data_IF_622238493898
#
_entry.id   IF_622238493898
#
_cell.length_a   1.000
_cell.length_b   1.000
_cell.length_c   1.000
_cell.angle_alpha   90.00
_cell.angle_beta   90.00
_cell.angle_gamma   90.00
#
_symmetry.space_group_name_H-M   'P 1'
#
loop_
_entity.id
_entity.type
_entity.pdbx_description
1 polymer ?
#
# COMPACT_ATOMS: atom_id res chain seq x y z
N UNK A 1 -0.89 24.12 16.20
CA UNK A 1 -0.11 23.96 17.22
C UNK A 1 -0.17 22.51 16.83
N UNK A 2 -1.21 21.86 17.86
CA UNK A 2 -1.30 20.99 17.61
C UNK A 2 -2.16 20.28 16.20
N UNK A 3 -2.74 21.49 15.41
CA UNK A 3 -3.25 20.49 14.57
C UNK A 3 -2.33 20.35 13.47
N UNK A 4 -0.75 20.57 13.49
CA UNK A 4 0.23 20.75 12.49
C UNK A 4 -0.06 18.74 11.95
N UNK A 5 -0.63 18.13 12.84
CA UNK A 5 -0.30 16.40 12.67
C UNK A 5 -1.47 16.18 11.76
N UNK A 6 -2.58 17.27 12.00
CA UNK A 6 -3.62 17.07 10.82
C UNK A 6 -3.54 16.95 9.91
N UNK A 7 -2.52 17.77 9.21
CA UNK A 7 -2.26 18.04 7.90
C UNK A 7 -1.80 16.60 7.55
N UNK A 8 -2.50 15.36 7.24
CA UNK A 8 -1.98 14.27 6.79
C UNK A 8 -2.86 14.03 5.57
N UNK A 9 -2.16 14.00 4.17
CA UNK A 9 -2.85 13.89 2.80
C UNK A 9 -2.45 12.49 2.44
N UNK A 10 -3.02 12.12 1.47
CA UNK A 10 -2.90 10.17 0.88
C UNK A 10 -3.18 10.72 -0.79
N UNK A 11 -2.25 10.55 -1.03
CA UNK A 11 -2.72 10.98 -3.08
C UNK A 11 -1.20 10.60 -3.83
N UNK A 12 -1.13 10.61 -5.26
CA UNK A 12 -0.75 9.94 -6.06
C UNK A 12 0.72 11.14 -5.63
N UNK A 13 1.74 10.42 -6.39
CA UNK A 13 3.20 11.02 -6.54
C UNK A 13 3.10 11.31 -7.64
N UNK A 14 3.87 12.84 -7.16
CA UNK A 14 4.39 13.74 -8.25
C UNK A 14 5.73 13.38 -9.10
N UNK A 15 5.95 13.17 -10.54
CA UNK A 15 6.95 12.86 -10.79
C UNK A 15 8.38 13.31 -10.00
N UNK A 16 8.33 14.37 -9.58
CA UNK A 16 9.58 15.23 -8.90
C UNK A 16 9.84 14.56 -7.46
N UNK A 17 8.74 13.92 -7.10
CA UNK A 17 8.79 13.44 -6.02
C UNK A 17 9.27 11.74 -5.91
N UNK A 18 9.14 10.89 -7.23
CA UNK A 18 9.23 9.51 -7.28
C UNK A 18 10.76 8.90 -6.79
N UNK A 19 11.40 9.61 -6.41
CA UNK A 19 12.84 9.16 -6.09
C UNK A 19 12.79 9.27 -4.32
N UNK A 20 12.17 10.17 -4.08
CA UNK A 20 11.85 10.63 -2.30
C UNK A 20 11.38 9.34 -1.64
N UNK A 21 9.99 8.68 -2.84
CA UNK A 21 9.42 7.62 -2.61
C UNK A 21 10.17 6.25 -2.67
N UNK A 22 10.75 6.08 -3.51
CA UNK A 22 11.90 4.89 -4.20
C UNK A 22 12.85 5.03 -2.85
N UNK A 23 13.18 5.83 -2.62
CA UNK A 23 14.20 6.08 -1.48
C UNK A 23 13.95 5.15 0.07
N UNK A 24 12.48 6.07 0.40
CA UNK A 24 12.19 5.48 1.43
C UNK A 24 11.57 3.91 1.73
N UNK A 25 10.52 3.64 0.53
CA UNK A 25 10.27 2.43 0.45
C UNK A 25 11.26 1.26 -0.09
N UNK A 26 12.63 1.76 -0.39
CA UNK A 26 13.21 0.41 -0.65
C UNK A 26 14.25 0.42 0.78
N UNK A 27 14.49 1.38 1.70
CA UNK A 27 14.96 1.42 2.62
C UNK A 27 14.28 0.65 3.66
N UNK A 28 13.32 0.57 3.91
CA UNK A 28 12.30 -0.79 4.78
C UNK A 28 12.53 -1.58 3.98
N UNK A 29 12.59 -1.84 2.71
CA UNK A 29 12.56 -3.17 2.41
C UNK A 29 13.42 -3.78 2.53
N UNK A 30 14.92 -3.15 2.16
CA UNK A 30 16.18 -3.75 2.83
C UNK A 30 16.64 -3.88 3.81
N UNK A 31 16.40 -2.78 4.55
CA UNK A 31 17.34 -2.71 6.04
C UNK A 31 16.27 -3.60 6.66
N UNK A 32 15.38 -3.56 6.34
CA UNK A 32 14.01 -4.26 7.48
C UNK A 32 13.65 -5.80 7.21
N UNK A 33 13.44 -6.02 6.25
CA UNK A 33 13.47 -7.30 5.28
C UNK A 33 14.15 -7.53 4.82
N UNK A 34 15.07 -7.33 4.17
CA UNK A 34 16.17 -8.07 3.79
C UNK A 34 15.82 -8.02 1.91
N UNK A 35 15.11 -7.64 1.35
CA UNK A 35 14.54 -7.25 0.18
C UNK A 35 15.96 -6.57 -0.51
N UNK A 36 16.28 -7.15 -1.68
CA UNK A 36 17.01 -6.51 -2.47
C UNK A 36 16.89 -5.59 -2.70
N UNK A 37 17.36 -4.33 -3.19
CA UNK A 37 16.31 -3.36 -4.06
C UNK A 37 16.49 -3.23 -5.53
N UNK A 38 16.77 -3.89 -5.94
CA UNK A 38 16.50 -4.44 -7.57
C UNK A 38 15.64 -5.81 -7.61
N UNK A 39 14.75 -6.19 -7.09
CA UNK A 39 13.70 -7.12 -6.77
C UNK A 39 12.58 -6.69 -7.82
N UNK A 40 11.77 -6.99 -8.43
CA UNK A 40 10.52 -6.91 -8.89
C UNK A 40 10.46 -5.22 -9.49
N UNK A 41 11.33 -5.05 -10.16
CA UNK A 41 10.91 -3.47 -11.02
C UNK A 41 9.87 -4.16 -11.47
N UNK A 42 8.64 -2.76 -11.80
CA UNK A 42 6.86 -3.20 -12.42
C UNK A 42 7.56 -2.43 -13.95
N UNK A 43 7.33 -3.23 -14.75
CA UNK A 43 7.28 -3.17 -15.83
C UNK A 43 6.40 -1.65 -16.29
N UNK A 44 6.97 -0.86 -17.38
CA UNK A 44 5.94 0.09 -17.44
C UNK A 44 4.78 -0.19 -18.36
N UNK A 45 4.55 -0.99 -19.31
CA UNK A 45 3.40 -1.36 -19.68
C UNK A 45 2.22 -1.50 -18.24
N UNK A 46 2.97 -2.34 -17.32
CA UNK A 46 1.99 -2.06 -16.10
C UNK A 46 1.39 -0.99 -15.80
N UNK A 47 1.33 -0.17 -15.65
CA UNK A 47 1.10 1.41 -15.66
C UNK A 47 1.36 1.08 -14.26
N UNK A 48 2.63 1.50 -13.83
CA UNK A 48 2.52 1.81 -12.32
C UNK A 48 2.32 2.96 -12.19
N UNK A 49 1.55 2.77 -10.50
CA UNK A 49 1.41 4.46 -9.71
C UNK A 49 1.77 4.20 -8.88
N UNK A 50 2.55 5.42 -8.48
CA UNK A 50 2.61 5.30 -6.99
C UNK A 50 2.05 6.58 -6.11
N UNK A 51 1.91 6.18 -5.01
CA UNK A 51 1.00 7.17 -4.12
C UNK A 51 2.04 7.05 -2.38
N UNK A 52 1.59 7.77 -1.96
CA UNK A 52 2.06 8.07 -0.63
C UNK A 52 1.17 8.75 0.41
N UNK A 53 1.81 8.90 1.67
CA UNK A 53 1.15 9.42 2.47
C UNK A 53 1.75 10.95 3.53
N UNK A 54 1.52 11.76 3.06
CA UNK A 54 2.44 12.81 3.92
C UNK A 54 1.90 13.51 5.09
N UNK A 55 3.11 13.94 6.20
CA UNK A 55 2.04 14.55 7.06
C UNK A 55 3.07 15.67 7.14
N UNK A 56 2.04 17.31 7.05
CA UNK A 56 3.03 18.64 6.57
C UNK A 56 4.09 18.88 6.11
N UNK A 57 3.76 18.32 4.63
CA UNK A 57 4.66 17.94 3.30
C UNK A 57 5.05 17.21 3.70
N UNK A 58 5.86 16.67 4.94
CA UNK A 58 6.87 15.34 4.32
C UNK A 58 6.41 13.88 4.58
N UNK A 59 6.77 13.07 3.04
CA UNK A 59 6.62 11.92 2.63
C UNK A 59 6.37 10.81 3.76
N UNK A 60 5.89 10.04 4.31
CA UNK A 60 6.14 9.31 5.26
C UNK A 60 5.89 7.65 4.63
N UNK A 61 5.14 7.63 3.77
CA UNK A 61 4.46 6.55 3.49
C UNK A 61 4.48 6.20 1.82
N UNK A 62 4.49 4.81 1.72
CA UNK A 62 4.28 4.58 0.01
C UNK A 62 3.59 3.49 -0.33
N UNK A 63 3.11 3.55 -1.70
CA UNK A 63 2.78 1.98 -2.10
C UNK A 63 2.54 2.19 -3.50
N UNK A 64 2.96 0.97 -4.09
CA UNK A 64 2.17 1.48 -5.94
C UNK A 64 1.33 0.36 -6.25
N UNK A 65 0.59 0.72 -7.11
CA UNK A 65 -0.49 0.12 -7.69
C UNK A 65 0.23 -0.36 -9.20
N UNK A 66 -0.41 -1.29 -10.13
CA UNK A 66 -0.45 -1.85 -11.43
C UNK A 66 -1.36 -2.23 -12.05
N UNK A 67 -1.36 -2.25 -13.07
CA UNK A 67 -2.13 -3.28 -13.68
C UNK A 67 -1.96 -4.81 -14.41
N UNK A 68 -2.68 -5.77 -13.94
CA UNK A 68 -2.46 -7.19 -14.29
C UNK A 68 -3.80 -7.42 -14.83
N UNK A 69 -3.87 -8.73 -15.54
CA UNK A 69 -5.48 -8.87 -16.07
C UNK A 69 -6.61 -8.92 -15.48
N UNK A 70 -6.71 -9.57 -14.54
CA UNK A 70 -7.24 -9.59 -13.35
C UNK A 70 -8.36 -8.16 -12.50
N UNK A 71 -7.20 -7.85 -12.96
CA UNK A 71 -7.35 -5.94 -12.05
C UNK A 71 -6.50 -5.43 -11.49
N UNK A 72 -5.93 -3.97 -10.85
CA UNK A 72 -4.78 -3.35 -10.59
C UNK A 72 -4.47 -4.48 -9.13
N UNK A 73 -3.03 -4.02 -9.07
CA UNK A 73 -2.34 -4.95 -8.01
C UNK A 73 -1.55 -4.10 -7.24
N UNK A 74 -1.93 -4.45 -5.61
CA UNK A 74 -0.70 -3.33 -4.95
C UNK A 74 0.09 -3.79 -4.01
N UNK A 75 1.15 -3.13 -4.24
CA UNK A 75 2.20 -3.58 -3.49
C UNK A 75 3.66 -2.51 -2.63
N UNK A 76 4.51 -3.35 -2.36
CA UNK A 76 5.68 -2.72 -2.04
C UNK A 76 5.37 -1.59 -0.96
N UNK A 77 4.57 -1.62 -0.19
CA UNK A 77 3.66 -0.50 1.01
C UNK A 77 5.02 -0.51 2.05
N UNK A 78 5.00 0.62 2.45
CA UNK A 78 5.82 0.64 3.68
C UNK A 78 5.75 2.19 4.19
N UNK A 79 5.85 2.10 5.80
CA UNK A 79 5.50 3.58 6.25
C UNK A 79 6.89 3.65 7.03
N UNK A 80 7.63 4.92 7.00
CA UNK A 80 8.61 5.24 8.10
C UNK A 80 9.13 5.39 9.09
N UNK A 81 9.53 4.09 9.85
CA UNK A 81 9.55 3.58 11.45
C UNK A 81 9.28 4.85 12.18
N UNK A 82 9.85 5.60 12.12
CA UNK A 82 9.49 6.59 13.07
C UNK A 82 7.79 7.39 12.86
N UNK A 83 7.55 6.58 11.85
CA UNK A 83 5.63 7.37 12.18
C UNK A 83 4.81 6.28 12.30
N UNK A 84 5.25 4.77 12.45
CA UNK A 84 4.68 3.77 13.15
C UNK A 84 3.48 4.03 14.08
N UNK A 85 2.42 3.23 14.23
CA UNK A 85 1.64 3.03 15.63
C UNK A 85 0.90 4.78 14.96
N UNK A 86 0.53 5.10 14.59
CA UNK A 86 -0.21 6.46 14.28
C UNK A 86 -1.60 6.18 13.16
N UNK A 87 -1.59 4.94 12.67
CA UNK A 87 -2.63 4.66 11.73
C UNK A 87 -2.54 4.74 10.53
N UNK A 88 -1.05 5.42 9.96
CA UNK A 88 -0.98 5.81 8.85
C UNK A 88 -0.60 5.13 7.62
N UNK A 89 -0.34 3.85 8.30
CA UNK A 89 -0.23 2.54 6.91
C UNK A 89 -1.95 2.28 6.90
N UNK A 90 -2.78 2.13 7.61
CA UNK A 90 -3.95 1.84 7.69
C UNK A 90 -4.92 3.60 6.68
N UNK A 91 -4.22 4.44 6.79
CA UNK A 91 -4.91 5.23 5.98
C UNK A 91 -4.78 5.06 4.66
N UNK A 92 -3.35 5.16 4.10
CA UNK A 92 -2.66 5.03 3.22
C UNK A 92 -3.49 3.76 2.17
N UNK A 93 -3.44 2.27 2.94
CA UNK A 93 -4.58 1.87 2.14
C UNK A 93 -6.01 2.04 2.09
N UNK A 94 -6.65 2.37 2.91
CA UNK A 94 -7.96 2.55 2.47
C UNK A 94 -8.16 3.77 1.51
N UNK A 95 -6.92 4.66 1.51
CA UNK A 95 -6.68 5.74 0.06
C UNK A 95 -6.85 5.12 -1.32
N UNK A 96 -5.79 4.18 -1.03
CA UNK A 96 -5.21 3.90 -2.40
C UNK A 96 -6.39 2.58 -2.84
N UNK A 97 -7.15 1.69 -2.04
CA UNK A 97 -8.13 1.06 -2.13
C UNK A 97 -9.28 1.97 -2.67
N UNK A 98 -9.69 3.17 -1.70
CA UNK A 98 -10.63 3.96 -2.31
C UNK A 98 -10.53 4.67 -3.91
N UNK A 99 -9.47 5.43 -4.16
CA UNK A 99 -9.09 5.64 -5.41
C UNK A 99 -9.25 4.59 -6.41
N UNK A 100 -8.68 3.56 -6.40
CA UNK A 100 -8.90 2.48 -7.40
C UNK A 100 -10.29 1.79 -7.58
N UNK A 101 -10.90 1.84 -6.62
CA UNK A 101 -12.34 1.80 -6.79
C UNK A 101 -13.13 2.72 -7.43
N UNK A 102 -12.37 3.98 -7.07
CA UNK A 102 -13.30 5.07 -7.70
C UNK A 102 -12.73 5.42 -9.12
N UNK A 103 -11.88 5.13 -9.57
CA UNK A 103 -11.00 4.67 -10.81
C UNK A 103 -11.98 3.31 -11.92
N UNK A 104 -12.53 2.93 -11.32
CA UNK A 104 -13.23 1.48 -11.98
C UNK A 104 -13.00 0.12 -11.48
N UNK A 105 -12.28 -0.05 -11.00
CA UNK A 105 -11.93 -1.47 -10.78
C UNK A 105 -13.12 -2.07 -9.46
N UNK A 106 -12.74 -3.40 -10.04
CA UNK A 106 -14.14 -4.09 -9.15
C UNK A 106 -13.60 -4.75 -8.13
N UNK A 107 -12.33 -5.15 -8.12
CA UNK A 107 -11.28 -6.18 -7.23
C UNK A 107 -10.12 -5.65 -7.17
N UNK A 108 -9.61 -5.71 -6.34
CA UNK A 108 -7.87 -4.93 -6.06
C UNK A 108 -6.74 -6.13 -5.37
N UNK A 109 -5.87 -7.03 -5.79
CA UNK A 109 -5.07 -7.87 -5.58
C UNK A 109 -3.87 -7.38 -4.78
N UNK A 110 -3.68 -8.49 -4.51
CA UNK A 110 -2.53 -8.27 -3.79
C UNK A 110 -1.62 -9.60 -3.15
N UNK A 111 -0.05 -9.74 -2.53
CA UNK A 111 0.14 -10.12 -1.60
C UNK A 111 0.81 -9.13 -0.44
N UNK A 112 0.42 -9.73 0.75
CA UNK A 112 0.67 -9.04 1.93
C UNK A 112 1.35 -9.88 3.11
N UNK A 113 2.40 -8.99 3.90
CA UNK A 113 2.91 -9.88 5.07
C UNK A 113 1.47 -9.80 6.17
N UNK A 114 2.39 -10.38 7.34
CA UNK A 114 1.12 -10.63 8.04
C UNK A 114 0.60 -9.46 8.89
N UNK A 115 1.31 -8.49 9.04
CA UNK A 115 0.97 -7.22 9.65
C UNK A 115 -0.16 -6.47 8.94
N UNK A 116 0.38 -6.38 7.59
CA UNK A 116 -0.35 -5.33 6.39
C UNK A 116 -1.79 -6.48 5.91
N UNK A 117 -1.62 -7.68 5.99
CA UNK A 117 -2.74 -8.53 6.26
C UNK A 117 -4.00 -8.33 7.10
N UNK A 118 -3.55 -8.00 8.59
CA UNK A 118 -4.54 -7.85 9.56
C UNK A 118 -5.36 -6.74 9.43
N UNK A 119 -4.50 -5.66 8.75
CA UNK A 119 -4.91 -4.26 8.65
C UNK A 119 -5.89 -4.82 7.13
N UNK A 120 -5.89 -5.31 6.05
CA UNK A 120 -6.41 -5.21 4.95
C UNK A 120 -7.77 -6.14 5.52
N UNK A 121 -7.50 -7.12 6.04
CA UNK A 121 -8.62 -8.19 6.49
C UNK A 121 -9.73 -7.12 7.31
N UNK A 122 -9.87 -6.36 8.25
CA UNK A 122 -10.78 -5.40 8.75
C UNK A 122 -11.33 -4.70 7.45
N UNK A 123 -10.47 -4.63 6.30
CA UNK A 123 -11.24 -3.32 5.33
C UNK A 123 -12.14 -4.75 4.03
N UNK A 124 -12.43 -5.86 4.15
CA UNK A 124 -13.20 -6.00 3.52
C UNK A 124 -12.25 -7.51 2.83
N UNK A 125 -10.96 -7.77 2.96
CA UNK A 125 -9.83 -8.64 2.02
C UNK A 125 -10.00 -10.00 2.27
N UNK A 126 -10.10 -10.80 1.41
CA UNK A 126 -10.17 -12.30 1.30
C UNK A 126 -8.99 -12.54 1.02
N UNK A 127 -8.31 -13.89 1.96
CA UNK A 127 -7.54 -14.67 1.40
C UNK A 127 -7.75 -15.72 0.35
N UNK A 128 -7.07 -15.67 -0.79
CA UNK A 128 -7.43 -16.09 -1.99
C UNK A 128 -6.50 -17.19 -2.57
N UNK A 129 -5.12 -17.80 -1.91
CA UNK A 129 -4.50 -18.56 -1.84
C UNK A 129 -3.54 -18.89 -0.70
N UNK A 130 -2.47 -20.07 -0.87
CA UNK A 130 -1.89 -20.46 0.55
C UNK A 130 -0.66 -19.10 0.77
N UNK A 131 -0.72 -19.28 1.58
CA UNK A 131 0.49 -18.07 2.08
C UNK A 131 2.09 -18.83 1.33
N UNK A 132 3.15 -17.73 1.45
CA UNK A 132 4.48 -18.48 1.07
C UNK A 132 5.75 -17.66 1.76
N UNK A 133 6.62 -18.09 1.70
CA UNK A 133 7.78 -17.61 2.37
C UNK A 133 8.55 -16.53 1.31
N UNK A 134 8.84 -15.70 1.48
CA UNK A 134 9.40 -14.26 0.81
C UNK A 134 10.49 -13.73 1.49
N UNK A 135 11.77 -14.00 1.34
CA UNK A 135 12.85 -13.39 2.03
C UNK A 135 12.50 -13.73 3.71
N UNK A 136 12.23 -14.63 4.34
CA UNK A 136 11.96 -14.55 5.71
C UNK A 136 10.63 -14.29 6.40
N UNK A 137 9.85 -13.72 5.67
CA UNK A 137 8.33 -13.29 6.23
C UNK A 137 7.45 -13.85 5.70
N UNK A 138 6.39 -14.32 5.96
CA UNK A 138 4.74 -14.88 5.20
C UNK A 138 4.25 -14.08 4.45
N UNK A 139 4.06 -14.39 3.19
CA UNK A 139 3.62 -13.11 2.26
C UNK A 139 1.89 -14.03 1.64
N UNK A 140 0.88 -13.63 1.90
CA UNK A 140 -0.46 -14.21 1.74
C UNK A 140 -1.13 -13.36 0.33
N UNK A 141 -1.42 -14.30 -0.52
CA UNK A 141 -2.28 -13.75 -1.73
C UNK A 141 -3.68 -12.94 -1.14
N UNK A 142 -3.96 -11.80 -1.22
CA UNK A 142 -5.22 -11.60 -1.17
C UNK A 142 -6.05 -10.25 -1.96
N UNK A 143 -7.25 -10.74 -2.01
CA UNK A 143 -8.26 -9.49 -3.05
C UNK A 143 -9.51 -8.66 -1.96
N UNK A 144 -9.56 -7.75 -2.58
CA UNK A 144 -10.93 -7.07 -1.84
C UNK A 144 -11.33 -6.77 -2.87
N UNK A 145 -12.42 -7.18 -2.59
CA UNK A 145 -13.64 -6.65 -3.72
C UNK A 145 -14.32 -5.55 -3.04
N UNK A 146 -14.88 -4.54 -4.01
CA UNK A 146 -15.05 -3.06 -4.01
C UNK A 146 -16.40 -2.88 -3.15
N UNK A 147 -17.31 -4.31 -3.40
CA UNK A 147 -18.43 -4.05 -2.02
C UNK A 147 -18.10 -4.41 -0.65
N UNK A 148 -17.42 -5.50 -0.60
CA UNK A 148 -16.75 -5.58 0.92
C UNK A 148 -15.80 -4.94 1.28
N UNK A 149 -15.51 -3.67 0.65
CA UNK A 149 -14.58 -2.71 1.06
C UNK A 149 -15.60 -1.71 1.29
N UNK A 150 -16.69 -1.36 0.33
CA UNK A 150 -17.47 -0.16 1.12
C UNK A 150 -18.37 -0.60 2.48
N UNK A 151 -18.55 -2.03 2.50
CA UNK A 151 -19.31 -2.64 3.89
C UNK A 151 -18.66 -2.42 4.87
N UNK A 152 -17.43 -2.63 5.22
CA UNK A 152 -16.27 -2.50 5.72
C UNK A 152 -16.35 -1.27 6.37
N UNK A 153 -16.38 -0.65 5.62
CA UNK A 153 -15.68 1.11 6.06
C UNK A 153 -17.42 2.01 6.68
N UNK A 154 -18.84 1.13 6.07
CA UNK A 154 -19.77 1.67 6.72
C UNK A 154 -19.87 0.73 8.54
N UNK A 155 -19.43 0.53 9.00
CA UNK A 155 -19.27 -0.46 10.20
C UNK A 155 -18.35 0.55 11.38
N UNK A 156 -17.39 1.50 10.63
CA UNK A 156 -16.86 2.17 11.71
C UNK A 156 -17.85 2.89 11.96
#
# INVERSE_FOLDING_TARGET
MENREKLTVMRCVRPEEKERVLTLVSDVFEIEQGIPRDMDDIPTEKSPQWWCIEISGRIVGGIVSWEEPEGPHVGRFAVHPSFRHRHLGTDLLRGVLSALFALGASEVYGDARDVTLKILLKMGAEVIDEPYEFYGSNCTPFRVKKNEFIESQRLK
#
